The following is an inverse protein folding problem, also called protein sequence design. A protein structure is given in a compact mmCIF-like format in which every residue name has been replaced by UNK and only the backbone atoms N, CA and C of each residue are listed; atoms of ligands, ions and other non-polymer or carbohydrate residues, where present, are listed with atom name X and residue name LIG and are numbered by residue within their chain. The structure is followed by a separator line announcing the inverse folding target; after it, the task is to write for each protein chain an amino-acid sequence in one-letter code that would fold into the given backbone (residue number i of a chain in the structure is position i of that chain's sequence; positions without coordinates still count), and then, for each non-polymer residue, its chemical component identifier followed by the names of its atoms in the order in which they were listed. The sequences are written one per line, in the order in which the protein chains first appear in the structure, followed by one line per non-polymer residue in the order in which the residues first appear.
data_IF_422214458097
#
_entry.id   IF_422214458097
#
_cell.length_a   1.000
_cell.length_b   1.000
_cell.length_c   1.000
_cell.angle_alpha   90.00
_cell.angle_beta   90.00
_cell.angle_gamma   90.00
#
_symmetry.space_group_name_H-M   'P 1'
#
loop_
_entity.id
_entity.type
_entity.pdbx_description
1 polymer ?
#
# COMPACT_ATOMS: atom_id res chain seq x y z
N UNK A 1 9.56 -17.22 32.42
CA UNK A 1 7.97 -16.46 32.35
C UNK A 1 7.64 -16.04 30.76
N UNK A 2 6.68 -16.04 30.40
CA UNK A 2 5.62 -15.89 29.36
C UNK A 2 5.80 -13.97 29.38
N UNK A 3 6.23 -13.40 28.34
CA UNK A 3 6.19 -11.65 28.24
C UNK A 3 5.02 -11.35 28.25
N UNK A 4 4.59 -10.34 28.79
CA UNK A 4 3.20 -10.10 28.92
C UNK A 4 3.07 -9.18 27.94
N UNK A 5 1.91 -9.40 26.92
CA UNK A 5 1.54 -8.79 25.85
C UNK A 5 -0.26 -7.64 25.70
N UNK A 6 -0.03 -6.80 25.02
CA UNK A 6 -1.27 -6.13 25.24
C UNK A 6 -1.77 -5.74 24.03
N UNK A 7 -2.99 -5.35 23.63
CA UNK A 7 -3.04 -4.46 22.07
C UNK A 7 -3.52 -3.27 22.50
N UNK A 8 -3.55 -2.55 21.33
CA UNK A 8 -3.62 -1.29 20.84
C UNK A 8 -4.28 -1.17 19.69
N UNK A 9 -5.47 -0.98 19.51
CA UNK A 9 -5.77 -0.48 17.83
C UNK A 9 -7.46 -0.33 17.91
N UNK A 10 -8.23 0.02 16.84
CA UNK A 10 -9.61 -0.30 16.71
C UNK A 10 -10.29 -1.44 16.49
N UNK A 11 -10.49 -2.39 16.65
CA UNK A 11 -11.54 -3.13 16.66
C UNK A 11 -12.07 -3.29 15.27
N UNK A 12 -12.72 -2.36 14.87
CA UNK A 12 -13.60 -2.47 13.85
C UNK A 12 -12.73 -2.24 12.25
N UNK A 13 -11.51 -1.36 12.80
CA UNK A 13 -10.33 -1.07 11.42
C UNK A 13 -9.73 -2.38 11.65
N UNK A 14 -9.58 -3.21 12.76
CA UNK A 14 -8.86 -4.66 12.26
C UNK A 14 -9.11 -5.91 12.47
N UNK A 15 -10.63 -5.58 11.81
CA UNK A 15 -11.35 -7.19 12.26
C UNK A 15 -10.89 -8.13 10.99
N UNK A 16 -10.54 -9.37 11.53
CA UNK A 16 -10.35 -10.11 10.55
C UNK A 16 -8.40 -10.63 10.64
N UNK A 17 -7.65 -9.58 11.22
CA UNK A 17 -6.60 -9.76 11.14
C UNK A 17 -6.02 -10.55 12.12
N UNK A 18 -6.46 -10.91 13.57
CA UNK A 18 -6.13 -12.42 14.21
C UNK A 18 -7.75 -12.78 14.44
N UNK A 19 -7.33 -14.15 13.89
CA UNK A 19 -8.61 -15.53 13.21
C UNK A 19 -8.21 -15.80 14.57
N UNK A 20 -8.93 -16.84 15.56
CA UNK A 20 -8.92 -17.66 16.36
C UNK A 20 -7.52 -18.23 16.51
N UNK A 21 -6.85 -18.97 15.62
CA UNK A 21 -5.50 -19.35 15.03
C UNK A 21 -4.21 -18.69 15.63
N UNK A 22 -4.28 -17.31 15.74
CA UNK A 22 -3.58 -16.25 15.59
C UNK A 22 -3.58 -16.12 16.97
N UNK A 23 -4.62 -15.64 17.45
CA UNK A 23 -4.71 -15.24 19.26
C UNK A 23 -4.48 -16.74 19.73
N UNK A 24 -4.48 -17.82 19.64
CA UNK A 24 -3.65 -19.07 20.33
C UNK A 24 -2.51 -19.53 20.09
N UNK A 25 -2.35 -18.89 19.12
CA UNK A 25 -0.53 -19.00 19.02
C UNK A 25 -0.17 -17.82 19.99
N UNK A 26 -0.68 -16.69 19.98
CA UNK A 26 -0.22 -15.46 20.75
C UNK A 26 -0.47 -16.46 22.26
N UNK A 27 -1.72 -16.30 22.46
CA UNK A 27 -1.78 -17.17 23.83
C UNK A 27 -0.75 -17.93 24.25
N UNK A 28 -0.44 -19.16 23.63
CA UNK A 28 1.12 -19.48 23.59
C UNK A 28 2.31 -19.26 23.83
N UNK A 29 2.56 -18.03 23.54
CA UNK A 29 3.65 -17.35 23.29
C UNK A 29 3.95 -16.22 24.43
N UNK A 30 2.27 -15.65 24.65
CA UNK A 30 2.75 -14.42 25.62
C UNK A 30 1.36 -14.68 26.71
N UNK A 31 1.23 -13.97 27.79
CA UNK A 31 0.92 -14.00 28.93
C UNK A 31 -0.28 -12.16 28.23
N UNK A 32 -1.02 -12.82 27.77
CA UNK A 32 -2.16 -11.97 27.22
C UNK A 32 -2.78 -11.19 28.70
N UNK A 33 -2.01 -9.81 28.72
CA UNK A 33 -2.97 -9.23 29.93
C UNK A 33 -4.34 -8.56 29.51
N UNK A 34 -5.27 -8.70 28.43
CA UNK A 34 -6.28 -7.99 27.76
C UNK A 34 -6.64 -8.51 26.59
N UNK A 35 -7.69 -9.25 26.42
CA UNK A 35 -8.20 -9.39 25.09
C UNK A 35 -8.65 -8.68 24.08
N UNK A 36 -9.23 -7.64 25.14
CA UNK A 36 -9.94 -6.52 23.93
C UNK A 36 -8.86 -5.34 24.16
N UNK A 37 -8.85 -4.79 23.12
CA UNK A 37 -7.47 -3.80 22.88
C UNK A 37 -7.72 -2.22 23.39
N UNK A 38 -6.65 -1.56 23.89
CA UNK A 38 -7.13 -0.20 24.19
C UNK A 38 -7.27 0.71 23.21
N UNK A 39 -8.20 1.63 23.17
CA UNK A 39 -8.46 2.59 22.62
C UNK A 39 -8.14 4.16 22.79
N UNK A 40 -7.43 3.92 24.06
CA UNK A 40 -6.60 5.21 24.37
C UNK A 40 -5.52 4.70 25.73
N UNK A 41 -4.45 5.27 25.70
CA UNK A 41 -3.17 4.75 26.81
C UNK A 41 -3.63 5.78 28.10
N UNK A 42 -4.18 6.85 28.13
CA UNK A 42 -3.89 7.61 29.20
C UNK A 42 -4.88 7.77 30.19
N UNK A 43 -5.69 6.85 30.41
CA UNK A 43 -6.99 6.29 31.54
C UNK A 43 -6.30 6.35 32.42
N UNK A 44 -6.48 5.74 33.88
CA UNK A 44 -5.79 4.93 35.22
C UNK A 44 -5.48 3.44 34.92
N UNK A 45 -6.84 2.85 33.95
CA UNK A 45 -7.02 1.52 33.94
C UNK A 45 -5.42 1.32 32.54
N UNK A 46 -6.04 2.26 31.60
CA UNK A 46 -4.82 1.81 30.23
C UNK A 46 -3.31 1.71 31.18
N UNK A 47 -3.22 2.66 31.93
CA UNK A 47 -1.86 3.08 32.29
C UNK A 47 -1.15 1.75 33.30
N UNK A 48 -2.00 0.88 34.22
CA UNK A 48 -2.06 -0.18 34.95
C UNK A 48 -1.32 -1.51 34.19
N UNK A 49 -2.04 -1.21 32.81
CA UNK A 49 -1.80 -2.47 31.51
C UNK A 49 -0.36 -2.70 31.34
N UNK A 50 -0.14 -0.45 30.16
CA UNK A 50 1.32 -0.42 29.97
C UNK A 50 2.08 -0.99 30.91
N UNK A 51 2.02 -0.45 32.21
CA UNK A 51 3.39 -0.50 33.16
C UNK A 51 3.22 -2.08 33.17
N UNK A 52 2.96 -3.16 32.70
CA UNK A 52 3.15 -4.47 32.93
C UNK A 52 4.01 -5.08 31.23
N UNK A 53 2.91 -4.51 30.96
CA UNK A 53 3.07 -4.97 29.15
C UNK A 53 4.49 -4.72 28.51
N UNK A 54 5.05 -6.09 28.29
CA UNK A 54 6.15 -5.86 27.50
C UNK A 54 6.29 -6.13 26.07
N UNK A 55 5.31 -6.56 25.29
CA UNK A 55 5.00 -6.19 23.88
C UNK A 55 3.93 -5.50 24.02
N UNK A 56 3.59 -5.02 22.95
CA UNK A 56 2.42 -3.85 22.59
C UNK A 56 1.62 -4.21 21.25
N UNK A 57 0.83 -4.72 20.43
CA UNK A 57 -0.04 -5.68 19.44
C UNK A 57 -0.84 -3.91 18.93
N UNK A 58 -0.40 -3.72 18.15
CA UNK A 58 -0.90 -2.21 17.19
C UNK A 58 -1.69 -3.10 15.83
N UNK A 59 -2.73 -2.11 15.21
CA UNK A 59 -3.19 -2.30 13.62
C UNK A 59 -3.38 -0.98 13.54
N UNK A 60 -4.68 -1.09 12.85
CA UNK A 60 -5.77 0.18 12.38
C UNK A 60 -5.95 0.73 12.89
N UNK A 61 -6.50 2.25 13.18
CA UNK A 61 -6.82 3.25 14.28
C UNK A 61 -5.90 3.01 15.69
N UNK A 62 -5.00 3.01 15.77
CA UNK A 62 -4.16 2.86 17.20
C UNK A 62 -4.32 4.14 17.76
N UNK A 63 -4.06 4.45 18.97
CA UNK A 63 -3.78 5.57 20.08
C UNK A 63 -2.22 5.95 19.41
N UNK A 64 -2.32 7.47 19.69
CA UNK A 64 -0.81 7.83 19.60
C UNK A 64 0.00 7.17 20.23
N UNK A 65 1.37 6.81 19.86
CA UNK A 65 2.46 6.45 20.80
C UNK A 65 3.42 7.38 20.96
N UNK A 66 4.33 8.05 21.80
CA UNK A 66 4.75 8.92 22.13
C UNK A 66 5.32 9.04 23.39
N UNK A 67 6.43 9.70 23.58
CA UNK A 67 6.83 9.96 24.91
C UNK A 67 6.21 9.47 26.30
N UNK A 68 5.19 10.22 26.56
CA UNK A 68 4.04 9.40 27.85
C UNK A 68 3.90 8.14 27.36
N UNK A 69 3.41 7.61 26.72
CA UNK A 69 3.46 6.26 25.92
C UNK A 69 4.27 5.37 27.01
N UNK A 70 5.60 5.98 26.72
CA UNK A 70 7.09 5.30 27.08
C UNK A 70 7.09 5.15 28.65
N UNK A 71 6.69 6.69 28.76
CA UNK A 71 6.61 7.01 30.22
C UNK A 71 6.23 6.00 30.98
N UNK A 72 4.15 5.61 30.75
CA UNK A 72 4.08 4.62 31.20
C UNK A 72 4.04 2.94 31.08
N UNK A 73 4.49 2.60 29.77
CA UNK A 73 5.40 1.23 29.60
C UNK A 73 6.38 1.41 29.73
N UNK A 74 7.25 1.14 31.36
CA UNK A 74 8.43 0.54 31.51
C UNK A 74 9.38 -0.56 31.25
N UNK A 75 8.51 -1.16 30.74
CA UNK A 75 8.94 -2.72 30.31
C UNK A 75 9.00 -3.27 29.00
N UNK A 76 8.29 -2.28 28.33
CA UNK A 76 7.75 -2.03 26.74
C UNK A 76 9.36 -2.21 25.95
N UNK A 77 9.08 -3.99 25.26
CA UNK A 77 10.47 -3.85 24.71
C UNK A 77 9.86 -4.17 23.08
N UNK A 78 9.12 -4.35 23.02
CA UNK A 78 8.57 -4.50 21.52
C UNK A 78 7.39 -4.42 21.39
N UNK A 79 7.02 -3.17 19.79
CA UNK A 79 5.59 -2.87 19.10
C UNK A 79 5.44 -3.56 17.89
N UNK A 80 4.85 -4.52 17.64
CA UNK A 80 4.23 -5.53 16.37
C UNK A 80 3.27 -4.95 16.24
N UNK A 81 3.34 -4.26 14.93
CA UNK A 81 2.06 -3.57 14.14
C UNK A 81 1.79 -4.20 13.18
N UNK A 82 0.56 -4.95 13.21
CA UNK A 82 -0.17 -5.51 12.28
C UNK A 82 -1.04 -4.70 11.21
N UNK A 83 -0.39 -3.69 10.65
CA UNK A 83 -0.52 -2.67 9.69
C UNK A 83 0.21 -1.93 8.80
N UNK A 84 -0.18 -1.86 7.38
CA UNK A 84 1.36 -0.94 7.15
C UNK A 84 1.93 0.28 7.25
N UNK A 85 1.54 1.77 7.67
CA UNK A 85 2.46 2.63 7.93
C UNK A 85 2.21 2.68 9.40
N UNK A 86 3.47 3.43 10.30
CA UNK A 86 3.27 3.67 11.27
C UNK A 86 3.64 5.24 11.60
N UNK A 87 4.05 5.97 10.46
CA UNK A 87 4.19 7.35 10.82
C UNK A 87 3.28 8.26 11.60
N UNK A 88 1.72 7.74 11.34
CA UNK A 88 0.67 8.80 11.44
C UNK A 88 0.37 8.61 12.77
N UNK A 89 0.90 7.93 13.63
CA UNK A 89 0.87 7.26 15.51
C UNK A 89 1.75 7.38 16.52
N UNK A 90 3.04 7.12 15.74
CA UNK A 90 3.95 6.92 16.28
C UNK A 90 4.78 7.81 15.87
N UNK A 91 5.57 8.34 17.30
CA UNK A 91 6.67 9.48 17.33
C UNK A 91 8.08 8.85 17.26
N UNK A 92 8.87 9.57 16.05
CA UNK A 92 10.08 9.01 16.14
C UNK A 92 10.89 8.76 17.05
N UNK A 93 10.66 8.90 18.52
CA UNK A 93 11.47 8.30 19.77
C UNK A 93 11.19 7.44 19.96
N UNK A 94 10.16 6.76 19.60
CA UNK A 94 9.87 5.33 20.32
C UNK A 94 9.80 4.46 19.48
N UNK A 95 9.85 4.79 18.29
CA UNK A 95 11.05 3.51 17.02
C UNK A 95 12.72 3.74 18.11
N UNK A 96 13.07 4.84 18.22
CA UNK A 96 14.94 4.81 18.96
C UNK A 96 15.07 3.93 20.22
N UNK A 97 13.37 3.89 21.07
CA UNK A 97 13.76 3.14 22.45
C UNK A 97 13.20 1.95 22.24
N UNK A 98 12.18 2.07 21.87
CA UNK A 98 11.73 0.10 21.49
C UNK A 98 11.53 -0.17 20.08
N UNK A 99 11.70 -1.39 19.94
CA UNK A 99 12.14 -2.48 18.72
C UNK A 99 10.06 -2.29 18.16
N UNK A 100 10.60 -2.19 17.08
CA UNK A 100 9.14 -1.75 16.13
C UNK A 100 9.14 -3.18 14.75
N UNK A 101 8.54 -3.60 14.73
CA UNK A 101 8.26 -4.52 13.65
C UNK A 101 6.87 -4.15 12.85
N UNK A 102 7.00 -4.07 11.73
CA UNK A 102 5.59 -3.38 10.56
C UNK A 102 5.19 -5.00 9.53
N UNK A 103 3.97 -5.02 9.68
CA UNK A 103 3.52 -6.00 8.88
C UNK A 103 3.16 -5.19 6.90
N UNK A 104 4.01 -4.47 6.96
CA UNK A 104 3.66 -3.17 5.66
C UNK A 104 4.16 -4.65 4.43
N UNK A 105 5.36 -5.39 4.79
CA UNK A 105 5.56 -6.61 3.85
C UNK A 105 4.62 -7.52 3.07
N UNK A 106 3.53 -8.00 4.39
CA UNK A 106 1.79 -8.58 3.99
C UNK A 106 1.03 -7.81 3.30
N UNK A 107 0.75 -6.66 3.85
CA UNK A 107 -0.01 -5.65 3.17
C UNK A 107 0.27 -5.05 1.67
N UNK A 108 1.86 -5.53 1.42
CA UNK A 108 2.41 -4.87 0.08
C UNK A 108 1.75 -5.82 -1.12
N UNK A 109 1.20 -7.21 -0.54
CA UNK A 109 1.10 -8.38 -1.36
C UNK A 109 -0.13 -8.11 -2.08
N UNK A 110 -1.41 -8.11 -1.64
CA UNK A 110 -2.81 -7.80 -2.16
C UNK A 110 -2.98 -6.31 -2.74
N UNK A 111 -1.65 -5.35 -2.33
CA UNK A 111 -1.79 -4.11 -3.40
C UNK A 111 -1.00 -4.18 -4.66
N UNK A 112 -0.28 -5.33 -4.85
CA UNK A 112 0.92 -5.46 -5.49
C UNK A 112 -0.28 -6.40 -6.69
N UNK A 113 -0.81 -7.40 -6.49
CA UNK A 113 -2.23 -8.44 -6.92
C UNK A 113 -3.34 -7.31 -7.43
N UNK A 114 -3.66 -6.40 -6.79
CA UNK A 114 -4.50 -5.61 -7.40
C UNK A 114 -4.10 -4.64 -8.30
N UNK A 115 -3.16 -4.19 -8.47
CA UNK A 115 -2.19 -3.09 -9.36
C UNK A 115 -1.78 -4.00 -10.71
N UNK A 116 -1.37 -5.52 -10.62
CA UNK A 116 -2.00 -6.18 -11.82
C UNK A 116 -2.86 -6.73 -12.24
N UNK A 117 -4.20 -6.98 -11.70
CA UNK A 117 -5.43 -6.90 -12.00
C UNK A 117 -5.52 -5.67 -13.13
N UNK A 118 -5.12 -4.47 -12.36
CA UNK A 118 -5.54 -3.05 -12.88
C UNK A 118 -4.89 -2.94 -14.00
N UNK A 119 -3.43 -3.39 -14.08
CA UNK A 119 -3.10 -3.41 -15.70
C UNK A 119 -3.43 -4.03 -16.69
N UNK A 120 -3.61 -5.40 -16.52
CA UNK A 120 -4.25 -6.49 -16.96
C UNK A 120 -5.73 -5.87 -17.74
N UNK A 121 -6.60 -5.40 -16.60
CA UNK A 121 -8.02 -4.92 -17.47
C UNK A 121 -7.57 -3.53 -17.91
N UNK A 122 -7.02 -2.40 -17.77
CA UNK A 122 -6.56 -1.33 -18.13
C UNK A 122 -6.13 -1.68 -19.86
N UNK A 123 -4.95 -2.33 -19.69
CA UNK A 123 -4.58 -2.91 -21.40
C UNK A 123 -5.18 -3.69 -22.30
N UNK A 124 -6.81 -4.15 -21.80
CA UNK A 124 -7.89 -5.13 -22.38
C UNK A 124 -8.37 -3.51 -22.72
N UNK A 125 -8.86 -2.46 -22.24
CA UNK A 125 -9.97 -1.63 -22.48
C UNK A 125 -10.64 -1.86 -21.51
N UNK A 126 -11.26 -2.44 -21.01
CA UNK A 126 -12.43 -3.34 -20.02
C UNK A 126 -13.50 -2.29 -19.51
N UNK A 127 -13.28 -1.64 -18.89
CA UNK A 127 -13.93 -0.26 -18.41
C UNK A 127 -15.06 0.40 -19.83
N UNK A 128 -13.72 0.56 -21.14
CA UNK A 128 -14.66 0.84 -22.04
C UNK A 128 -16.03 0.19 -23.00
N UNK A 129 -14.77 -1.02 -23.19
CA UNK A 129 -15.84 -2.38 -23.56
C UNK A 129 -17.09 -2.74 -22.86
N UNK A 130 -17.23 -2.45 -21.42
CA UNK A 130 -18.03 -2.55 -20.41
C UNK A 130 -19.13 -1.13 -20.58
N UNK A 131 -19.00 -0.45 -20.96
CA UNK A 131 -19.83 0.80 -21.55
C UNK A 131 -20.29 0.96 -22.51
N UNK A 132 -19.54 0.37 -23.86
CA UNK A 132 -20.17 0.25 -24.89
C UNK A 132 -21.10 -1.06 -25.13
N UNK A 133 -20.53 -2.39 -24.81
CA UNK A 133 -21.65 -3.15 -24.85
C UNK A 133 -22.56 -3.09 -23.82
N UNK A 134 -22.53 -2.19 -22.74
CA UNK A 134 -24.33 -1.79 -21.86
C UNK A 134 -25.05 -1.19 -22.97
N UNK A 135 -24.35 0.22 -23.52
CA UNK A 135 -24.87 0.89 -24.38
C UNK A 135 -25.84 0.53 -25.76
N UNK A 136 -24.83 -0.89 -26.68
CA UNK A 136 -25.15 -0.77 -27.80
C UNK A 136 -25.87 -2.33 -27.49
N UNK A 137 -25.60 -3.03 -26.43
CA UNK A 137 -26.38 -4.73 -26.00
C UNK A 137 -25.77 -5.44 -27.83
N UNK A 138 -25.20 -5.51 -28.46
CA UNK A 138 -24.97 -6.22 -29.41
C UNK A 138 -23.30 -6.79 -29.51
N UNK A 139 -23.37 -7.75 -30.56
CA UNK A 139 -21.80 -8.40 -30.44
C UNK A 139 -20.93 -6.92 -31.55
N UNK A 140 -19.73 -7.20 -30.49
CA UNK A 140 -18.59 -6.07 -30.79
C UNK A 140 -17.49 -6.24 -31.74
N UNK A 141 -17.67 -7.13 -32.56
CA UNK A 141 -16.79 -7.80 -33.46
C UNK A 141 -15.58 -6.90 -34.27
N UNK A 142 -17.00 -6.19 -35.15
CA UNK A 142 -16.32 -4.74 -35.64
C UNK A 142 -16.25 -3.85 -35.38
N UNK A 143 -16.10 -4.00 -33.59
CA UNK A 143 -15.76 -2.27 -33.32
C UNK A 143 -14.47 -1.53 -33.28
N UNK A 144 -14.51 -0.53 -33.76
CA UNK A 144 -12.95 0.24 -34.14
C UNK A 144 -11.53 0.12 -33.16
N UNK A 145 -12.75 -0.47 -31.86
CA UNK A 145 -11.33 -1.04 -30.62
C UNK A 145 -11.44 -2.05 -30.46
N UNK A 146 -11.56 -2.95 -31.20
CA UNK A 146 -11.06 -4.33 -31.32
C UNK A 146 -9.88 -4.83 -32.53
N UNK A 147 -9.99 -3.54 -33.57
CA UNK A 147 -8.66 -3.53 -34.15
C UNK A 147 -7.65 -2.12 -33.79
N UNK A 148 -7.88 -1.89 -32.41
CA UNK A 148 -6.87 -0.87 -31.51
C UNK A 148 -5.79 -1.44 -31.16
N UNK A 149 -4.73 -1.00 -30.89
CA UNK A 149 -3.38 -1.38 -30.18
C UNK A 149 -3.92 -1.75 -28.13
N UNK A 150 -5.10 -2.29 -28.37
CA UNK A 150 -5.30 -2.74 -26.78
C UNK A 150 -4.94 -4.43 -26.72
N UNK A 151 -4.66 -4.79 -25.93
CA UNK A 151 -4.07 -6.50 -25.07
C UNK A 151 -3.51 -6.26 -24.44
N UNK A 152 -2.74 -7.35 -23.88
CA UNK A 152 -1.26 -7.62 -22.58
C UNK A 152 -0.43 -7.98 -23.28
N UNK A 153 -0.13 -8.19 -25.14
CA UNK A 153 1.06 -8.49 -25.84
C UNK A 153 1.78 -7.04 -26.35
N UNK A 154 3.26 -7.62 -25.94
CA UNK A 154 3.99 -6.40 -26.04
C UNK A 154 3.57 -5.12 -25.63
N UNK A 155 2.80 -4.59 -24.20
CA UNK A 155 2.64 -3.45 -23.94
C UNK A 155 4.12 -3.11 -23.12
N UNK A 156 4.17 -1.97 -22.95
CA UNK A 156 5.08 -0.96 -22.18
C UNK A 156 4.43 -0.65 -20.89
N UNK A 157 4.68 -1.48 -19.60
CA UNK A 157 4.39 -1.00 -18.18
C UNK A 157 5.79 -0.18 -17.48
N UNK A 158 5.31 0.88 -16.96
CA UNK A 158 6.41 1.49 -16.27
C UNK A 158 6.08 1.46 -14.59
N UNK A 159 6.62 1.16 -13.89
CA UNK A 159 6.79 1.18 -12.78
C UNK A 159 7.24 2.26 -11.92
N UNK A 160 7.11 2.93 -11.33
CA UNK A 160 6.90 4.83 -10.62
C UNK A 160 7.89 4.46 -9.18
N UNK A 161 8.67 3.84 -8.66
CA UNK A 161 8.97 3.34 -7.46
C UNK A 161 9.48 2.28 -7.17
N UNK A 162 10.83 1.69 -6.73
CA UNK A 162 11.00 0.51 -6.02
C UNK A 162 10.74 -0.05 -4.81
N UNK A 163 9.78 0.01 -4.29
CA UNK A 163 9.08 0.04 -3.28
C UNK A 163 8.62 -1.41 -2.89
N UNK A 164 8.74 -1.88 -1.93
CA UNK A 164 8.36 -3.46 -1.75
C UNK A 164 6.85 -3.79 -2.50
N UNK A 165 6.11 -2.28 -2.74
CA UNK A 165 4.88 -2.79 -3.66
C UNK A 165 5.33 -2.84 -5.06
N UNK A 166 6.07 -1.99 -5.35
CA UNK A 166 6.71 -1.84 -7.20
C UNK A 166 7.61 -3.26 -7.78
N UNK A 167 8.35 -3.59 -6.35
CA UNK A 167 9.25 -4.73 -6.84
C UNK A 167 8.30 -5.66 -6.68
N UNK A 168 7.19 -6.43 -5.98
CA UNK A 168 6.18 -7.43 -5.69
C UNK A 168 5.70 -7.32 -7.06
N UNK A 169 4.88 -5.87 -7.70
CA UNK A 169 4.48 -5.96 -8.99
C UNK A 169 5.41 -6.45 -9.84
N UNK A 170 6.33 -5.80 -10.48
CA UNK A 170 7.45 -6.43 -10.96
C UNK A 170 7.09 -8.16 -11.23
N UNK A 171 7.63 -8.45 -9.95
CA UNK A 171 7.83 -10.02 -10.03
C UNK A 171 6.42 -10.93 -10.40
N UNK A 172 5.21 -10.31 -10.04
CA UNK A 172 4.22 -10.60 -10.44
C UNK A 172 3.66 -10.31 -11.79
N UNK A 173 4.26 -9.23 -12.52
CA UNK A 173 3.89 -9.24 -14.07
C UNK A 173 5.13 -10.13 -14.30
N UNK A 174 6.79 -10.33 -14.01
CA UNK A 174 7.65 -11.22 -15.08
C UNK A 174 6.83 -12.57 -15.58
N UNK A 175 6.09 -13.44 -15.30
CA UNK A 175 5.22 -14.61 -16.13
C UNK A 175 4.61 -13.62 -17.68
N UNK A 176 4.44 -12.33 -17.60
CA UNK A 176 3.48 -11.38 -18.80
C UNK A 176 4.37 -11.21 -20.24
N UNK A 177 3.92 -10.99 -21.23
CA UNK A 177 5.23 -10.58 -22.39
C UNK A 177 4.84 -9.18 -22.36
N UNK A 178 5.06 -8.33 -20.99
CA UNK A 178 5.51 -7.15 -21.17
C UNK A 178 6.54 -6.65 -21.45
N UNK A 179 7.01 -4.96 -21.93
CA UNK A 179 8.33 -4.01 -21.61
C UNK A 179 7.59 -3.74 -20.28
N UNK A 180 9.12 -3.94 -19.12
CA UNK A 180 9.04 -4.06 -18.05
C UNK A 180 9.74 -2.50 -17.78
N UNK A 181 9.18 -0.92 -17.61
CA UNK A 181 9.82 0.01 -17.13
C UNK A 181 10.17 0.49 -15.59
N UNK A 182 11.50 1.03 -15.03
CA UNK A 182 11.11 0.89 -13.62
C UNK A 182 12.16 2.40 -13.86
N UNK A 183 11.49 3.07 -12.94
CA UNK A 183 12.23 4.55 -11.95
C UNK A 183 12.37 4.54 -10.66
N UNK A 184 13.62 4.57 -10.93
CA UNK A 184 14.05 4.20 -8.90
C UNK A 184 15.44 5.08 -8.72
N UNK A 185 15.31 6.01 -7.29
CA UNK A 185 16.34 6.73 -6.51
C UNK A 185 17.22 5.53 -6.37
N UNK A 186 17.28 4.25 -6.09
CA UNK A 186 17.79 3.56 -5.11
C UNK A 186 17.86 2.19 -5.64
N UNK A 187 17.80 1.89 -7.03
CA UNK A 187 17.66 0.61 -7.66
C UNK A 187 19.12 0.51 -8.70
N UNK A 188 20.34 0.15 -8.70
CA UNK A 188 21.40 0.46 -9.66
C UNK A 188 20.70 -0.53 -11.32
N UNK A 189 21.42 -0.26 -11.84
CA UNK A 189 21.35 -0.96 -13.17
C UNK A 189 21.52 -2.18 -13.42
N UNK A 190 22.45 -2.71 -12.67
CA UNK A 190 22.48 -4.52 -12.19
C UNK A 190 21.31 -4.83 -11.59
N UNK A 191 20.74 -4.31 -10.60
CA UNK A 191 19.67 -4.53 -10.00
C UNK A 191 18.69 -4.62 -10.94
N UNK A 192 18.08 -3.80 -11.29
CA UNK A 192 17.05 -3.94 -12.53
C UNK A 192 17.31 -4.75 -13.81
N UNK A 193 18.37 -5.11 -14.26
CA UNK A 193 18.50 -6.09 -14.87
C UNK A 193 18.22 -7.12 -14.24
N UNK A 194 18.50 -7.71 -12.85
CA UNK A 194 18.27 -9.02 -12.40
C UNK A 194 16.79 -9.31 -12.41
N UNK A 195 16.03 -8.01 -11.94
CA UNK A 195 14.70 -7.92 -11.82
C UNK A 195 13.94 -7.61 -12.98
N UNK A 196 14.66 -7.74 -14.60
CA UNK A 196 14.10 -8.17 -15.86
C UNK A 196 13.92 -7.22 -16.20
N UNK A 197 14.15 -5.04 -15.73
CA UNK A 197 13.11 -4.08 -16.37
C UNK A 197 14.41 -3.50 -16.70
N UNK A 198 13.97 -2.27 -17.64
CA UNK A 198 15.07 -1.18 -17.90
C UNK A 198 14.78 0.17 -16.56
N UNK A 199 15.89 0.36 -16.40
CA UNK A 199 16.14 1.18 -15.55
C UNK A 199 15.99 2.74 -16.72
N UNK A 200 15.47 3.69 -16.11
CA UNK A 200 14.94 4.74 -17.01
C UNK A 200 14.40 5.89 -16.36
N UNK A 201 15.19 7.13 -16.78
CA UNK A 201 14.36 8.89 -15.53
C UNK A 201 12.86 8.56 -16.05
N UNK A 202 12.22 9.15 -14.78
CA UNK A 202 10.72 9.20 -14.93
C UNK A 202 10.17 9.80 -16.00
N UNK A 203 10.58 11.01 -16.94
CA UNK A 203 10.27 11.77 -17.88
C UNK A 203 10.14 10.78 -19.19
N UNK A 204 11.04 9.96 -19.24
CA UNK A 204 11.19 8.70 -20.43
C UNK A 204 10.10 7.91 -19.94
N UNK A 205 10.32 7.27 -18.85
CA UNK A 205 9.04 6.18 -18.66
C UNK A 205 7.49 6.71 -19.05
N UNK A 206 7.10 7.73 -18.83
CA UNK A 206 6.23 8.33 -18.39
C UNK A 206 5.91 8.67 -20.05
N UNK A 207 6.52 9.23 -21.03
CA UNK A 207 6.50 9.30 -22.59
C UNK A 207 6.56 7.71 -23.55
N UNK A 208 6.94 6.75 -22.30
CA UNK A 208 7.00 5.78 -23.15
C UNK A 208 6.07 4.05 -23.02
N UNK A 209 5.29 4.79 -21.82
CA UNK A 209 4.41 3.78 -21.18
C UNK A 209 3.25 3.33 -21.83
N UNK A 210 2.56 2.74 -22.03
CA UNK A 210 1.07 2.33 -22.13
C UNK A 210 0.05 2.28 -20.84
N UNK A 211 0.83 2.09 -19.58
CA UNK A 211 0.25 2.02 -18.20
C UNK A 211 1.88 2.17 -17.72
N UNK A 212 1.09 3.47 -16.82
CA UNK A 212 1.78 3.86 -15.76
C UNK A 212 1.78 3.72 -14.08
N UNK A 213 2.10 3.01 -13.73
CA UNK A 213 2.25 2.90 -12.29
C UNK A 213 2.64 3.20 -10.80
N UNK A 214 2.07 4.19 -9.79
CA UNK A 214 2.96 4.40 -8.99
C UNK A 214 2.65 3.75 -7.76
N UNK A 215 3.94 3.51 -7.18
CA UNK A 215 4.52 2.83 -6.20
C UNK A 215 5.83 3.53 -5.01
N UNK A 216 5.51 4.87 -5.62
CA UNK A 216 6.60 5.57 -5.17
C UNK A 216 6.12 6.30 -3.43
N UNK A 217 7.04 6.18 -2.43
CA UNK A 217 6.84 7.11 -0.76
C UNK A 217 6.47 8.29 -0.71
N UNK A 218 5.40 8.81 -0.09
CA UNK A 218 5.17 10.25 -0.23
C UNK A 218 5.76 10.62 0.82
N UNK A 219 6.42 11.74 0.37
CA UNK A 219 7.22 12.08 1.42
C UNK A 219 7.35 14.15 0.32
N UNK A 220 8.09 14.34 1.16
CA UNK A 220 8.18 16.02 1.08
C UNK A 220 8.76 16.42 -0.45
N UNK A 221 9.59 15.32 -1.00
CA UNK A 221 10.33 15.57 -1.96
C UNK A 221 9.50 14.87 -3.29
N UNK A 222 8.52 13.98 -3.19
CA UNK A 222 7.35 13.46 -4.03
C UNK A 222 6.64 13.55 -4.01
N UNK A 223 5.86 14.89 -3.26
CA UNK A 223 4.87 15.25 -3.48
C UNK A 223 4.63 16.25 -4.91
N UNK A 224 3.69 15.81 -5.42
CA UNK A 224 3.03 16.64 -6.79
C UNK A 224 3.80 16.05 -7.66
N UNK A 225 4.73 15.07 -7.90
CA UNK A 225 5.88 14.18 -8.46
C UNK A 225 5.30 14.41 -9.64
N UNK A 226 4.16 13.64 -10.09
CA UNK A 226 3.82 13.60 -11.20
C UNK A 226 2.20 14.91 -11.21
N UNK A 227 2.88 15.37 -11.93
CA UNK A 227 2.44 16.76 -12.45
C UNK A 227 1.68 17.32 -13.40
N UNK A 228 1.29 18.27 -14.15
CA UNK A 228 0.85 18.95 -15.39
C UNK A 228 1.82 18.26 -16.76
N UNK A 229 2.99 18.29 -16.42
CA UNK A 229 3.91 18.49 -17.64
C UNK A 229 4.38 16.83 -17.89
N UNK A 230 4.61 15.74 -16.81
CA UNK A 230 4.77 14.35 -16.67
C UNK A 230 3.29 14.00 -17.69
N UNK A 231 2.03 14.41 -16.58
CA UNK A 231 0.70 13.93 -17.55
C UNK A 231 0.64 13.91 -18.65
N UNK A 232 1.71 15.14 -19.36
CA UNK A 232 0.97 15.64 -20.94
C UNK A 232 2.08 14.67 -21.60
N UNK A 233 3.15 13.70 -20.79
CA UNK A 233 4.35 12.84 -21.75
C UNK A 233 3.52 11.43 -21.79
N UNK A 234 2.37 11.06 -21.22
CA UNK A 234 1.83 10.05 -21.50
C UNK A 234 1.10 10.33 -22.79
N UNK A 235 0.92 9.12 -23.44
CA UNK A 235 0.73 8.55 -24.81
C UNK A 235 -0.94 8.93 -24.37
N UNK A 236 -1.78 9.38 -25.60
CA UNK A 236 -3.37 9.23 -25.77
C UNK A 236 -3.78 7.85 -25.39
N UNK A 237 -4.83 7.60 -24.91
CA UNK A 237 -5.12 7.06 -24.45
C UNK A 237 -4.52 5.44 -23.05
N UNK A 238 -3.40 6.20 -22.71
CA UNK A 238 -2.79 5.59 -21.58
C UNK A 238 -3.34 5.56 -20.55
N UNK A 239 -2.89 4.54 -19.48
CA UNK A 239 -3.32 4.51 -18.24
C UNK A 239 -2.49 4.85 -17.19
N UNK A 240 -3.07 5.69 -16.41
CA UNK A 240 -2.38 5.84 -15.16
C UNK A 240 -2.95 5.09 -13.62
N UNK A 241 -2.19 4.47 -13.19
CA UNK A 241 -2.52 4.07 -11.86
C UNK A 241 -1.87 4.20 -10.42
N UNK A 242 -2.71 4.78 -9.59
CA UNK A 242 -2.22 4.83 -8.43
C UNK A 242 -3.19 4.34 -7.23
N UNK A 243 -2.08 3.39 -6.64
CA UNK A 243 -2.42 2.65 -5.37
C UNK A 243 -1.36 2.94 -4.34
N UNK A 244 -0.60 4.13 -4.25
CA UNK A 244 0.29 4.87 -3.48
C UNK A 244 -0.26 5.75 -2.42
N UNK A 245 -0.41 6.94 -3.16
CA UNK A 245 -0.77 8.27 -2.07
C UNK A 245 -1.63 8.85 -3.00
N UNK A 246 -2.63 10.08 -2.72
CA UNK A 246 -2.80 11.07 -3.58
C UNK A 246 -1.96 12.37 -4.13
N UNK A 247 -1.32 12.38 -2.81
CA UNK A 247 -0.41 13.91 -2.51
C UNK A 247 0.52 13.34 -3.40
N UNK A 248 0.90 12.29 -4.26
CA UNK A 248 2.11 12.25 -5.47
C UNK A 248 1.57 12.89 -6.38
N UNK A 249 0.56 13.22 -6.87
CA UNK A 249 -0.13 13.43 -8.05
C UNK A 249 -0.93 14.86 -7.60
N UNK A 250 -0.50 15.30 -8.87
CA UNK A 250 -1.31 16.68 -8.83
C UNK A 250 -2.60 16.56 -9.26
N UNK A 251 -3.64 16.37 -8.32
CA UNK A 251 -4.78 15.82 -9.00
C UNK A 251 -5.73 16.03 -9.35
N UNK A 252 -5.35 17.80 -9.51
CA UNK A 252 -6.50 19.07 -10.42
C UNK A 252 -5.48 18.48 -12.09
N UNK A 253 -4.48 18.75 -12.39
CA UNK A 253 -3.79 18.37 -13.52
C UNK A 253 -4.09 16.65 -14.01
N UNK A 254 -4.22 15.69 -13.10
CA UNK A 254 -4.85 14.50 -13.53
C UNK A 254 -6.22 14.33 -14.04
N UNK A 255 -6.93 15.15 -12.80
CA UNK A 255 -8.49 16.00 -13.23
C UNK A 255 -8.91 16.34 -14.62
N UNK A 256 -7.68 17.38 -15.13
CA UNK A 256 -8.01 17.73 -16.58
C UNK A 256 -7.78 17.03 -17.79
N UNK A 257 -6.94 16.18 -17.66
CA UNK A 257 -6.47 15.24 -18.63
C UNK A 257 -7.90 14.08 -18.47
N UNK A 258 -8.18 13.83 -17.68
CA UNK A 258 -9.17 12.69 -17.24
C UNK A 258 -10.46 13.56 -17.85
N UNK A 259 -10.91 14.47 -17.50
CA UNK A 259 -12.19 15.21 -18.29
C UNK A 259 -12.23 15.13 -19.95
N UNK A 260 -11.06 15.98 -20.34
CA UNK A 260 -10.77 15.84 -21.94
C UNK A 260 -10.70 14.31 -22.31
N UNK A 261 -10.76 13.33 -21.57
CA UNK A 261 -10.96 11.94 -22.23
C UNK A 261 -9.68 11.58 -22.97
N UNK A 262 -8.37 12.54 -22.71
CA UNK A 262 -6.83 11.70 -23.36
C UNK A 262 -6.38 10.79 -22.23
N UNK A 263 -6.65 10.46 -21.00
CA UNK A 263 -6.17 9.39 -19.99
C UNK A 263 -7.13 8.55 -19.22
N UNK A 264 -7.03 7.44 -19.28
CA UNK A 264 -7.45 6.35 -18.37
C UNK A 264 -6.96 6.67 -17.11
N UNK A 265 -7.44 5.93 -16.09
CA UNK A 265 -7.21 5.77 -14.66
C UNK A 265 -7.63 4.88 -14.06
N UNK A 266 -7.19 4.52 -12.84
CA UNK A 266 -6.84 3.34 -11.75
C UNK A 266 -6.90 4.34 -10.58
N UNK A 267 -7.34 4.83 -9.72
CA UNK A 267 -7.21 5.25 -8.63
C UNK A 267 -7.99 5.11 -7.32
N UNK A 268 -7.25 4.46 -6.59
CA UNK A 268 -7.30 3.79 -5.43
C UNK A 268 -7.19 5.04 -3.89
N UNK A 269 -6.39 5.72 -4.30
CA UNK A 269 -6.61 7.16 -2.98
C UNK A 269 -6.26 8.17 -3.86
N UNK A 270 -6.95 9.02 -2.91
CA UNK A 270 -6.90 10.51 -3.50
C UNK A 270 -6.39 11.64 -2.38
N UNK A 271 -6.47 13.38 -2.51
CA UNK A 271 -6.19 14.01 -2.04
C UNK A 271 -6.88 14.97 -2.33
N UNK A 272 -7.98 15.22 -1.28
CA UNK A 272 -8.07 14.84 -0.23
C UNK A 272 -8.49 13.18 -0.14
N UNK A 273 -8.47 12.15 1.19
CA UNK A 273 -8.51 11.07 1.11
C UNK A 273 -10.01 10.73 0.60
N UNK A 274 -11.68 11.71 1.04
CA UNK A 274 -12.39 11.38 0.48
C UNK A 274 -12.75 12.30 0.17
N UNK A 275 -13.13 12.22 -1.68
CA UNK A 275 -13.15 13.47 -2.66
C UNK A 275 -14.66 14.27 -1.81
N UNK A 276 -14.98 15.40 -2.22
CA UNK A 276 -16.21 16.35 -2.22
C UNK A 276 -17.08 15.04 -3.24
N UNK A 277 -18.10 15.62 -2.64
CA UNK A 277 -19.80 14.44 -3.02
C UNK A 277 -19.50 15.43 -5.03
N UNK A 278 -19.33 16.57 -5.17
CA UNK A 278 -19.30 16.88 -5.87
C UNK A 278 -18.47 16.45 -7.27
N UNK A 279 -17.35 16.00 -7.16
CA UNK A 279 -15.74 15.09 -7.59
C UNK A 279 -16.32 14.72 -9.03
N UNK A 280 -16.01 15.08 -10.39
CA UNK A 280 -16.03 14.88 -11.30
C UNK A 280 -15.68 13.05 -11.41
N UNK A 281 -14.70 12.83 -10.29
CA UNK A 281 -14.03 11.77 -10.65
C UNK A 281 -14.76 10.40 -10.36
N UNK A 282 -15.89 10.44 -9.65
CA UNK A 282 -17.34 9.76 -9.51
C UNK A 282 -17.89 8.99 -10.93
N UNK A 283 -17.93 10.16 -11.95
CA UNK A 283 -18.66 9.51 -12.46
C UNK A 283 -17.96 9.63 -13.80
N UNK A 284 -16.44 9.63 -14.02
CA UNK A 284 -15.76 9.51 -14.90
C UNK A 284 -15.38 8.08 -15.73
N UNK A 285 -16.25 8.18 -16.90
CA UNK A 285 -16.36 6.52 -17.44
C UNK A 285 -15.04 5.68 -18.06
N UNK A 286 -13.79 6.96 -17.86
CA UNK A 286 -12.35 6.36 -18.33
C UNK A 286 -11.49 6.40 -16.74
N UNK A 287 -12.45 6.55 -15.67
CA UNK A 287 -11.69 5.87 -14.46
C UNK A 287 -12.80 5.25 -13.32
N UNK A 288 -11.63 4.10 -13.02
CA UNK A 288 -12.06 3.27 -12.09
C UNK A 288 -11.05 3.78 -10.55
N UNK A 289 -12.32 4.23 -10.00
CA UNK A 289 -12.10 4.45 -8.65
C UNK A 289 -12.26 3.75 -7.79
N UNK A 290 -11.70 3.69 -6.92
CA UNK A 290 -11.97 2.73 -5.37
C UNK A 290 -11.53 3.55 -4.09
N UNK A 291 -12.19 3.12 -3.06
CA UNK A 291 -12.00 3.34 -1.77
C UNK A 291 -11.05 3.32 -1.09
N UNK A 292 -10.16 3.81 -1.23
CA UNK A 292 -8.29 2.79 -0.42
C UNK A 292 -8.46 0.88 -0.49
N UNK A 293 -9.16 0.35 -0.85
CA UNK A 293 -9.33 -0.99 -0.90
C UNK A 293 -8.06 -1.73 -2.08
N UNK A 294 -7.00 -1.44 -2.07
CA UNK A 294 -6.24 -2.26 -2.84
C UNK A 294 -5.25 -2.73 -1.95
N UNK A 295 -5.08 -2.27 -0.70
CA UNK A 295 -4.58 -2.82 0.48
C UNK A 295 -5.17 -4.18 1.20
N UNK A 296 -4.72 -4.80 2.05
CA UNK A 296 -5.36 -6.11 2.86
C UNK A 296 -6.61 -5.89 2.98
N UNK A 297 -7.67 -6.58 2.34
CA UNK A 297 -9.74 -6.56 2.81
C UNK A 297 -9.66 -7.86 3.28
N UNK A 298 -10.96 -7.90 3.89
CA UNK A 298 -11.36 -9.29 4.07
C UNK A 298 -10.44 -10.25 5.19
N UNK A 299 -10.30 -11.80 4.18
CA UNK A 299 -10.09 -12.74 4.91
C UNK A 299 -8.31 -12.61 4.48
N UNK A 300 -7.61 -11.65 3.26
CA UNK A 300 -6.27 -11.06 3.18
C UNK A 300 -5.60 -10.49 4.62
N UNK A 301 -6.27 -9.77 5.57
CA UNK A 301 -6.29 -9.56 6.72
C UNK A 301 -5.23 -10.34 7.30
N UNK A 302 -5.93 -11.86 6.96
CA UNK A 302 -5.14 -12.84 8.19
C UNK A 302 -3.38 -12.77 7.73
N UNK A 303 -2.87 -12.67 6.28
CA UNK A 303 -1.65 -13.09 6.24
C UNK A 303 -1.14 -12.22 7.60
N UNK A 304 -1.51 -10.73 7.82
CA UNK A 304 -0.83 -9.75 8.77
C UNK A 304 -0.69 -9.78 10.11
N UNK A 305 -2.15 -10.40 10.35
CA UNK A 305 -1.45 -11.52 11.82
C UNK A 305 -1.07 -12.33 11.67
N UNK A 306 -1.17 -13.24 10.98
CA UNK A 306 -0.18 -14.13 11.04
C UNK A 306 1.44 -13.57 11.10
N UNK A 307 1.72 -12.45 9.87
CA UNK A 307 3.46 -12.09 10.36
C UNK A 307 3.34 -11.39 11.83
N UNK A 308 2.27 -11.01 12.64
CA UNK A 308 2.80 -10.18 13.52
C UNK A 308 3.19 -11.18 14.57
N UNK A 309 2.63 -12.74 14.74
CA UNK A 309 2.26 -13.77 15.46
C UNK A 309 4.02 -14.49 15.16
N UNK A 310 4.51 -14.45 14.07
CA UNK A 310 6.28 -14.92 13.56
C UNK A 310 6.62 -13.99 14.20
N UNK A 311 6.62 -12.69 14.23
CA UNK A 311 7.56 -11.76 14.84
C UNK A 311 7.86 -11.68 15.94
N UNK A 312 6.79 -11.84 17.06
CA UNK A 312 6.30 -11.91 18.10
C UNK A 312 7.06 -13.47 18.90
N UNK A 313 7.03 -14.51 17.89
CA UNK A 313 7.52 -15.57 18.29
C UNK A 313 8.89 -15.77 18.15
N UNK A 314 9.82 -15.12 17.06
CA UNK A 314 11.08 -14.24 16.97
C UNK A 314 11.10 -13.86 18.44
N UNK A 315 10.73 -13.01 18.27
CA UNK A 315 10.85 -11.49 19.68
C UNK A 315 11.50 -12.88 21.27
N UNK A 316 10.19 -14.00 21.14
CA UNK A 316 10.29 -14.73 22.78
C UNK A 316 11.64 -15.18 22.22
N UNK A 317 11.77 -16.31 21.10
CA UNK A 317 13.20 -17.10 21.30
C UNK A 317 14.24 -16.30 20.97
N UNK A 318 14.30 -14.67 20.62
CA UNK A 318 15.85 -14.22 20.87
C UNK A 318 16.30 -14.42 19.54
N UNK A 319 15.45 -14.88 18.45
CA UNK A 319 15.51 -15.12 17.22
C UNK A 319 16.01 -13.58 16.17
N UNK A 320 16.41 -12.84 15.17
CA UNK A 320 16.61 -12.17 14.17
C UNK A 320 14.88 -11.83 14.12
N UNK A 321 14.60 -10.65 14.10
CA UNK A 321 13.73 -10.06 13.25
C UNK A 321 13.81 -9.54 11.74
N UNK A 322 12.49 -10.04 10.96
CA UNK A 322 12.72 -10.50 9.65
C UNK A 322 12.35 -8.81 9.44
N UNK A 323 10.75 -8.11 9.97
CA UNK A 323 10.33 -7.13 9.49
C UNK A 323 10.44 -6.06 10.46
N UNK A 324 11.47 -5.87 10.89
CA UNK A 324 12.19 -4.62 12.04
C UNK A 324 12.19 -3.23 11.59
N UNK A 325 11.11 -2.13 11.44
CA UNK A 325 11.38 -1.14 11.45
C UNK A 325 12.83 -0.47 11.62
N UNK A 326 13.17 0.46 10.99
CA UNK A 326 14.74 0.89 11.15
C UNK A 326 14.53 2.63 11.30
N UNK A 327 15.06 3.37 12.51
CA UNK A 327 14.48 4.42 13.08
C UNK A 327 15.56 5.29 11.70
N UNK A 328 16.19 4.96 11.03
CA UNK A 328 17.02 5.73 9.73
C UNK A 328 16.59 5.43 8.29
N UNK A 329 15.72 4.73 8.38
CA UNK A 329 14.19 4.39 7.06
C UNK A 329 13.13 5.56 7.51
N UNK A 330 12.47 5.46 8.46
CA UNK A 330 11.11 6.67 8.52
C UNK A 330 11.45 7.57 7.99
N UNK A 331 12.28 8.43 7.53
CA UNK A 331 11.97 9.25 6.42
C UNK A 331 11.70 8.48 4.76
N UNK A 332 11.65 7.37 4.72
CA UNK A 332 11.88 6.84 3.57
C UNK A 332 10.25 5.39 3.50
N UNK A 333 9.63 5.05 4.44
CA UNK A 333 8.70 4.44 4.34
C UNK A 333 7.18 5.24 4.02
N UNK A 334 6.32 5.04 3.21
CA UNK A 334 5.03 5.42 2.85
C UNK A 334 4.17 5.12 3.90
#
# INVERSE_FOLDING_TARGET
MQPKLAFAYDPQFTEHVFAAEQLQRLAGLCDILRHEPLLELTSPNAKAILAETEILVTGWGPPQLDATTLAAAPKLRLIAHSAGSIKYFMAPEVVERVVVTSAVAANAVPVAEFTVAAILFANKGVLQFRDIYRRERRHLRSHPLMASGLGNYRKTVGIIGASRIGLKTIELLAPYDFELLLTSTSTTPEQAAALGVELVELDELMARSDVASLHAPALPSTRHMIDARRLALLRDGATFINTARGSIVDQDALLRELVAGRLNAVIDVTEPEVLPANSPLYDLPNVLLTPHIAGAIGGERERLGTLVVDEVDRFVRGEPLLHRVRHELLGQLA
#
